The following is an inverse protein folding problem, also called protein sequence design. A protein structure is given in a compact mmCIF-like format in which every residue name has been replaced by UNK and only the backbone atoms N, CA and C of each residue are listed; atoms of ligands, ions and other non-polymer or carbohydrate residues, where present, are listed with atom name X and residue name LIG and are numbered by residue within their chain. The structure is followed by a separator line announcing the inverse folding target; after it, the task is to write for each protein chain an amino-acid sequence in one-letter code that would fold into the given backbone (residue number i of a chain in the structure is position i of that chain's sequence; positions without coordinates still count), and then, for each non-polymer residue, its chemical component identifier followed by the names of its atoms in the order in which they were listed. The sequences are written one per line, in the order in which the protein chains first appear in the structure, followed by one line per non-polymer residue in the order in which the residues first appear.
data_IF_622428328643
#
_entry.id   IF_622428328643
#
_cell.length_a   1.000
_cell.length_b   1.000
_cell.length_c   1.000
_cell.angle_alpha   90.00
_cell.angle_beta   90.00
_cell.angle_gamma   90.00
#
_symmetry.space_group_name_H-M   'P 1'
#
loop_
_entity.id
_entity.type
_entity.pdbx_description
1 polymer ?
#
# COMPACT_ATOMS: atom_id res chain seq x y z
N UNK A 1 8.81 9.19 4.11
CA UNK A 1 9.58 9.87 3.95
C UNK A 1 10.56 10.27 4.05
N UNK A 2 11.38 10.36 5.24
CA UNK A 2 12.78 10.60 5.66
C UNK A 2 13.65 9.52 4.97
N UNK A 3 13.36 8.30 5.33
CA UNK A 3 13.84 7.43 5.37
C UNK A 3 14.29 7.05 3.64
N UNK A 4 13.16 7.52 2.84
CA UNK A 4 13.38 7.35 1.43
C UNK A 4 14.49 8.56 1.56
N UNK A 5 14.06 9.49 1.60
CA UNK A 5 14.93 10.67 0.49
C UNK A 5 16.14 10.51 1.08
N UNK A 6 16.79 10.01 2.19
CA UNK A 6 18.15 10.31 2.58
C UNK A 6 18.84 8.91 2.13
N UNK A 7 18.36 7.84 2.47
CA UNK A 7 18.57 6.44 1.81
C UNK A 7 18.79 5.84 0.76
N UNK A 8 17.28 5.81 0.39
CA UNK A 8 16.99 5.17 -0.90
C UNK A 8 16.72 5.80 -2.38
N UNK A 9 16.40 7.31 -1.94
CA UNK A 9 16.82 7.92 -3.27
C UNK A 9 18.05 8.23 -3.48
N UNK A 10 19.08 8.21 -3.03
CA UNK A 10 20.55 8.14 -3.39
C UNK A 10 21.01 7.15 -4.15
N UNK A 11 20.54 5.87 -3.18
CA UNK A 11 21.17 4.80 -3.58
C UNK A 11 20.47 4.04 -5.53
N UNK A 12 18.84 4.56 -5.54
CA UNK A 12 18.11 4.13 -6.48
C UNK A 12 18.22 4.75 -7.74
N UNK A 13 19.34 5.94 -7.47
CA UNK A 13 19.94 6.92 -8.62
C UNK A 13 20.79 7.06 -9.16
N UNK A 14 22.00 6.20 -8.21
CA UNK A 14 23.58 5.84 -8.46
C UNK A 14 23.18 4.41 -9.00
N UNK A 15 22.34 3.73 -8.73
CA UNK A 15 22.35 1.78 -9.00
C UNK A 15 21.42 2.13 -10.23
N UNK A 16 20.34 2.79 -10.46
CA UNK A 16 19.43 2.34 -11.40
C UNK A 16 18.91 3.69 -12.16
N UNK A 17 19.85 4.60 -12.61
CA UNK A 17 19.54 5.82 -13.02
C UNK A 17 18.80 5.39 -14.32
N UNK A 18 18.74 4.90 -15.09
CA UNK A 18 17.72 4.49 -16.36
C UNK A 18 16.08 3.95 -15.35
N UNK A 19 16.10 3.14 -14.75
CA UNK A 19 14.95 2.74 -14.76
C UNK A 19 14.39 3.17 -12.95
N UNK A 20 14.72 3.93 -12.27
CA UNK A 20 13.91 5.45 -11.43
C UNK A 20 13.23 6.24 -12.04
N UNK A 21 13.00 6.67 -13.13
CA UNK A 21 11.80 7.21 -13.55
C UNK A 21 10.90 6.34 -13.64
N UNK A 22 11.04 5.08 -13.82
CA UNK A 22 10.11 4.06 -14.09
C UNK A 22 9.40 3.63 -12.78
N UNK A 23 10.04 4.00 -11.87
CA UNK A 23 9.15 3.55 -10.48
C UNK A 23 8.74 3.98 -9.49
N UNK A 24 7.12 3.50 -9.23
CA UNK A 24 6.55 4.14 -8.14
C UNK A 24 6.82 4.09 -6.95
N UNK A 25 7.35 5.11 -6.20
CA UNK A 25 7.70 4.93 -4.78
C UNK A 25 6.73 5.98 -3.68
N UNK A 26 6.80 5.24 -2.47
CA UNK A 26 5.89 5.38 -1.37
C UNK A 26 5.90 4.37 -0.40
N UNK A 27 4.85 5.42 0.49
CA UNK A 27 4.43 4.14 1.91
C UNK A 27 2.99 3.86 1.63
N UNK A 28 2.65 2.99 1.11
CA UNK A 28 0.92 2.28 1.14
C UNK A 28 0.70 0.56 1.85
N UNK A 29 0.17 0.49 2.15
CA UNK A 29 -0.17 -0.61 2.41
C UNK A 29 -0.40 -1.61 3.82
N UNK A 30 -0.28 -2.02 4.64
CA UNK A 30 -0.55 -2.95 5.69
C UNK A 30 0.53 -1.58 6.95
N UNK A 31 -0.17 -1.58 8.14
CA UNK A 31 0.60 -1.02 9.01
C UNK A 31 0.29 0.14 9.30
N UNK A 32 0.26 0.31 10.40
CA UNK A 32 -0.21 1.95 11.16
C UNK A 32 0.22 2.96 10.23
N UNK A 33 1.81 3.22 10.09
CA UNK A 33 1.96 4.19 9.39
C UNK A 33 1.37 4.68 8.42
N UNK A 34 0.84 3.56 7.17
CA UNK A 34 0.25 3.97 6.23
C UNK A 34 -0.89 4.43 5.89
N UNK A 35 -1.56 3.72 7.98
CA UNK A 35 -2.98 5.13 7.92
C UNK A 35 -2.86 5.90 9.15
N UNK A 36 -1.61 6.33 9.00
CA UNK A 36 -1.50 7.33 10.05
C UNK A 36 -1.80 7.44 11.28
N UNK A 37 -1.81 5.84 12.02
CA UNK A 37 -1.77 5.88 13.90
C UNK A 37 -0.83 5.94 14.41
N UNK A 38 -0.07 6.22 13.58
CA UNK A 38 1.60 5.98 14.39
C UNK A 38 1.68 6.75 15.99
N UNK A 39 1.87 6.07 16.64
CA UNK A 39 2.13 6.10 18.31
C UNK A 39 2.54 4.87 18.94
N UNK A 40 2.45 5.86 20.41
CA UNK A 40 3.76 4.69 20.96
C UNK A 40 3.07 3.13 21.24
N UNK A 41 1.97 3.08 21.25
CA UNK A 41 1.23 1.84 21.56
C UNK A 41 1.09 1.00 20.23
N UNK A 42 1.27 1.52 19.04
CA UNK A 42 1.13 0.46 17.58
C UNK A 42 2.72 0.11 17.22
N UNK A 43 3.58 0.43 17.84
CA UNK A 43 4.93 0.02 17.55
C UNK A 43 5.33 -1.33 17.39
N UNK A 44 4.40 -2.28 17.62
CA UNK A 44 4.60 -3.33 18.01
C UNK A 44 4.70 -4.69 16.84
N UNK A 45 4.22 -4.48 16.09
CA UNK A 45 3.67 -5.45 14.63
C UNK A 45 4.14 -5.16 13.17
N UNK A 46 4.63 -4.21 12.86
CA UNK A 46 4.49 -3.54 11.43
C UNK A 46 5.02 -1.80 11.72
N UNK A 47 5.86 -1.82 12.51
CA UNK A 47 6.53 -0.22 12.35
C UNK A 47 8.02 -0.13 11.99
N UNK A 48 8.59 0.75 11.71
CA UNK A 48 9.77 1.40 11.40
C UNK A 48 9.93 1.97 9.80
N UNK A 49 11.06 2.58 10.13
CA UNK A 49 11.62 3.52 8.56
C UNK A 49 11.44 3.13 7.68
N UNK A 50 10.80 2.64 6.25
CA UNK A 50 10.47 1.60 4.99
C UNK A 50 10.10 2.33 3.80
N UNK A 51 10.07 1.46 2.99
CA UNK A 51 9.05 2.15 1.69
C UNK A 51 8.91 1.00 0.74
N UNK A 52 8.20 1.26 -0.03
CA UNK A 52 7.45 0.78 -1.33
C UNK A 52 8.46 1.06 -2.43
N UNK A 53 8.61 0.43 -3.45
CA UNK A 53 9.52 0.54 -4.60
C UNK A 53 8.07 -0.54 -5.62
N UNK A 54 7.23 0.34 -6.24
CA UNK A 54 6.44 -0.55 -7.59
C UNK A 54 6.80 -0.57 -8.58
N UNK A 55 7.46 -1.32 -9.38
CA UNK A 55 7.46 -1.69 -11.07
C UNK A 55 6.69 -2.31 -11.78
N UNK A 56 6.96 -1.77 -12.78
CA UNK A 56 5.74 -2.48 -13.64
C UNK A 56 6.49 -4.23 -14.45
N UNK A 57 5.02 -5.06 -14.96
CA UNK A 57 5.25 -6.24 -14.75
C UNK A 57 6.37 -6.70 -15.53
N UNK A 58 7.17 -6.36 -16.47
CA UNK A 58 8.10 -6.07 -17.47
C UNK A 58 9.38 -5.70 -16.73
N UNK A 59 9.50 -4.77 -15.76
CA UNK A 59 10.27 -4.14 -15.34
C UNK A 59 10.95 -4.66 -13.82
N UNK A 60 9.83 -5.30 -13.56
CA UNK A 60 9.71 -6.09 -12.41
C UNK A 60 10.18 -7.53 -12.48
N UNK A 61 9.80 -8.29 -13.36
CA UNK A 61 10.58 -9.54 -14.09
C UNK A 61 12.11 -9.32 -13.91
N UNK A 62 12.65 -8.26 -14.67
CA UNK A 62 13.72 -8.32 -14.85
C UNK A 62 14.64 -7.49 -13.92
N UNK A 63 13.98 -6.74 -13.28
CA UNK A 63 14.99 -5.89 -12.28
C UNK A 63 14.44 -6.13 -10.75
N UNK A 64 13.63 -6.63 -10.40
CA UNK A 64 13.09 -6.73 -9.60
C UNK A 64 14.17 -7.66 -8.47
N UNK A 65 14.50 -8.43 -8.53
CA UNK A 65 15.44 -8.64 -8.04
C UNK A 65 16.54 -8.13 -7.47
N UNK A 66 17.05 -7.79 -8.09
CA UNK A 66 18.34 -6.65 -8.23
C UNK A 66 18.02 -5.54 -7.72
N UNK A 67 17.04 -5.06 -7.66
CA UNK A 67 16.71 -3.52 -6.49
C UNK A 67 16.51 -4.14 -5.78
N UNK A 68 15.53 -5.38 -5.16
CA UNK A 68 15.27 -5.84 -3.37
C UNK A 68 16.66 -5.94 -2.97
N UNK A 69 17.65 -6.73 -3.49
CA UNK A 69 18.66 -6.80 -3.20
C UNK A 69 19.29 -5.25 -2.55
N UNK A 70 19.33 -4.42 -3.79
CA UNK A 70 19.46 -2.69 -3.05
C UNK A 70 19.24 -2.67 -2.72
N UNK A 71 17.61 -2.52 -1.60
CA UNK A 71 16.81 -2.48 -0.90
C UNK A 71 17.21 -2.95 0.45
N UNK A 72 17.26 -4.50 0.56
CA UNK A 72 17.90 -4.84 1.32
C UNK A 72 19.11 -4.48 2.27
N UNK A 73 19.97 -4.08 1.25
CA UNK A 73 21.02 -3.56 1.53
C UNK A 73 21.19 -2.41 2.00
N UNK A 74 20.21 -1.52 2.48
CA UNK A 74 20.15 -0.47 3.22
C UNK A 74 20.19 -0.06 4.52
N UNK A 75 20.65 1.08 4.68
CA UNK A 75 20.89 0.65 6.76
C UNK A 75 19.96 0.18 8.21
N UNK A 76 19.96 -1.12 8.40
CA UNK A 76 19.14 -1.42 9.34
C UNK A 76 18.46 -0.88 10.31
N UNK A 77 19.31 0.62 10.75
CA UNK A 77 19.07 1.43 11.75
C UNK A 77 18.36 2.75 11.03
N UNK A 78 17.79 3.56 11.62
CA UNK A 78 17.55 5.01 11.17
C UNK A 78 17.45 6.08 12.21
N UNK A 79 17.76 6.61 12.74
CA UNK A 79 17.48 6.85 14.01
C UNK A 79 17.21 6.55 15.61
N UNK A 80 18.03 5.44 15.57
CA UNK A 80 17.70 4.82 16.58
C UNK A 80 16.55 3.76 16.61
N UNK A 81 16.00 3.89 15.33
CA UNK A 81 15.20 3.02 14.84
C UNK A 81 15.55 2.13 13.91
N UNK A 82 14.75 0.15 14.20
CA UNK A 82 15.56 -0.48 13.40
C UNK A 82 14.39 -0.59 11.85
N UNK A 83 15.03 -0.44 10.81
CA UNK A 83 14.12 -0.50 9.69
C UNK A 83 13.31 -2.05 9.45
N UNK A 84 12.35 -1.66 8.93
CA UNK A 84 11.61 -2.46 8.84
C UNK A 84 12.18 -3.42 7.74
N UNK A 85 12.10 -4.20 7.13
CA UNK A 85 12.46 -5.56 6.19
C UNK A 85 11.37 -6.25 6.14
N UNK A 86 11.20 -6.86 5.08
CA UNK A 86 9.79 -8.01 4.53
C UNK A 86 10.88 -9.25 5.60
N UNK A 87 9.87 -9.91 6.03
CA UNK A 87 10.28 -10.66 7.19
C UNK A 87 9.37 -11.99 5.98
N UNK A 88 9.32 -13.29 6.70
CA UNK A 88 8.73 -14.48 6.01
C UNK A 88 7.32 -13.82 5.81
N UNK A 89 7.11 -13.87 7.28
CA UNK A 89 5.38 -13.52 7.56
C UNK A 89 5.18 -12.17 6.82
N UNK A 90 5.85 -10.98 6.83
CA UNK A 90 5.82 -9.81 6.09
C UNK A 90 6.15 -9.70 4.54
N UNK A 91 6.34 -10.65 3.89
CA UNK A 91 6.89 -10.62 2.25
C UNK A 91 6.06 -9.90 1.79
N UNK A 92 6.58 -8.85 0.71
CA UNK A 92 5.12 -8.17 0.15
C UNK A 92 4.89 -6.75 0.87
N UNK A 93 4.77 -6.68 1.71
CA UNK A 93 4.12 -5.53 3.24
C UNK A 93 5.26 -4.23 2.68
N UNK A 94 6.48 -4.16 2.07
CA UNK A 94 8.02 -3.14 2.10
C UNK A 94 8.78 -3.78 0.82
N UNK A 95 9.37 -2.75 0.59
CA UNK A 95 10.38 -3.17 -0.88
C UNK A 95 9.78 -3.36 -1.93
N UNK A 96 10.74 -4.37 -2.83
CA UNK A 96 10.27 -4.14 -4.07
C UNK A 96 9.03 -5.05 -4.98
N UNK A 97 8.01 -4.24 -5.72
CA UNK A 97 6.57 -5.14 -5.41
C UNK A 97 6.69 -4.60 -6.89
N UNK A 98 5.30 -5.78 -7.54
CA UNK A 98 4.86 -5.55 -9.04
C UNK A 98 3.63 -4.69 -8.86
N UNK A 99 3.39 -3.67 -9.51
CA UNK A 99 2.32 -2.69 -9.42
C UNK A 99 0.58 -3.51 -9.46
N UNK A 100 0.98 -4.50 -10.57
CA UNK A 100 -0.33 -5.14 -11.44
C UNK A 100 -0.79 -5.72 -10.06
N UNK A 101 0.54 -6.72 -9.95
CA UNK A 101 0.01 -7.78 -9.00
C UNK A 101 -0.79 -7.08 -7.83
N UNK A 102 -0.32 -6.24 -7.57
CA UNK A 102 -0.52 -5.04 -6.20
C UNK A 102 -2.10 -4.76 -6.65
N UNK A 103 -2.13 -4.28 -7.16
CA UNK A 103 -3.74 -3.85 -7.44
C UNK A 103 -4.32 -5.14 -7.78
N UNK A 104 -4.56 -6.08 -8.48
CA UNK A 104 -5.14 -7.55 -8.31
C UNK A 104 -5.20 -7.64 -7.36
N UNK A 105 -4.66 -8.03 -6.36
CA UNK A 105 -4.63 -8.57 -5.12
C UNK A 105 -5.63 -7.72 -4.39
N UNK A 106 -5.89 -6.01 -4.17
CA UNK A 106 -6.35 -5.58 -3.36
C UNK A 106 -7.83 -4.94 -3.90
N UNK A 107 -7.67 -4.93 -5.04
CA UNK A 107 -8.98 -4.33 -5.84
C UNK A 107 -9.68 -5.49 -7.04
N UNK A 108 -8.89 -6.75 -7.35
CA UNK A 108 -9.13 -8.26 -7.84
C UNK A 108 -8.94 -7.69 -9.19
N UNK A 109 -8.58 -6.54 -10.03
CA UNK A 109 -8.14 -6.16 -11.14
C UNK A 109 -7.16 -4.95 -10.99
N UNK A 110 -6.02 -5.30 -12.13
CA UNK A 110 -5.02 -4.82 -12.57
C UNK A 110 -5.17 -2.59 -12.38
N UNK A 111 -6.10 -2.47 -13.37
CA UNK A 111 -6.55 -1.27 -13.53
C UNK A 111 -7.77 -1.11 -12.75
N UNK A 112 -7.72 -1.22 -11.44
CA UNK A 112 -8.66 -1.13 -10.62
C UNK A 112 -9.91 -1.33 -11.51
N UNK A 113 -11.46 -1.70 -10.31
CA UNK A 113 -12.49 -2.22 -10.73
C UNK A 113 -13.17 -1.35 -11.70
N UNK A 114 -14.14 -1.70 -12.89
CA UNK A 114 -14.71 -1.49 -13.92
C UNK A 114 -15.88 -1.46 -13.94
N UNK A 115 -16.29 -2.56 -12.96
CA UNK A 115 -17.99 -3.04 -13.27
C UNK A 115 -18.37 -3.07 -11.87
N UNK A 116 -19.88 -2.50 -11.66
CA UNK A 116 -20.40 -2.77 -10.39
C UNK A 116 -19.94 -4.06 -9.74
N UNK A 117 -20.72 -5.18 -10.19
CA UNK A 117 -20.11 -5.79 -9.93
C UNK A 117 -18.67 -6.56 -9.02
N UNK A 118 -17.53 -5.96 -10.12
CA UNK A 118 -16.18 -6.44 -9.44
C UNK A 118 -15.95 -4.93 -8.51
N UNK A 119 -16.74 -3.77 -8.14
CA UNK A 119 -16.22 -3.15 -6.96
C UNK A 119 -17.07 -4.01 -5.88
N UNK A 120 -18.33 -4.35 -5.80
CA UNK A 120 -18.80 -5.00 -4.93
C UNK A 120 -18.06 -6.35 -4.26
N UNK A 121 -17.13 -6.56 -5.14
CA UNK A 121 -16.60 -7.88 -4.61
C UNK A 121 -15.17 -6.99 -3.92
N UNK A 122 -14.82 -5.70 -3.83
CA UNK A 122 -13.47 -5.31 -2.97
C UNK A 122 -14.05 -5.32 -1.72
N UNK A 123 -12.91 -5.87 -0.61
CA UNK A 123 -13.27 -5.51 0.75
C UNK A 123 -12.87 -3.87 0.97
N UNK A 124 -13.98 -3.06 1.85
CA UNK A 124 -13.52 -1.92 2.39
C UNK A 124 -11.78 -2.17 3.09
N UNK A 125 -11.63 -3.09 3.98
CA UNK A 125 -10.30 -2.98 4.13
C UNK A 125 -9.07 -2.98 3.43
N UNK A 126 -9.30 -3.85 2.47
CA UNK A 126 -8.79 -3.70 1.22
C UNK A 126 -8.60 -2.42 -0.01
N UNK A 127 -9.69 -2.20 -0.30
CA UNK A 127 -9.48 -0.88 -0.14
C UNK A 127 -8.91 0.49 0.29
N UNK A 128 -9.05 0.14 1.73
CA UNK A 128 -8.34 1.09 2.00
C UNK A 128 -6.61 1.03 2.04
N UNK A 129 -6.25 -0.23 2.49
CA UNK A 129 -5.00 -0.77 1.94
C UNK A 129 -4.39 -0.27 0.94
N UNK A 130 -5.23 -0.49 0.07
CA UNK A 130 -4.50 -0.02 -1.45
C UNK A 130 -4.54 1.16 -2.00
N UNK A 131 -5.59 2.16 -1.34
CA UNK A 131 -5.42 3.53 -1.22
C UNK A 131 -4.79 4.79 -0.02
N UNK A 132 -4.59 3.82 0.69
CA UNK A 132 -3.99 4.79 2.33
C UNK A 132 -2.30 5.27 1.72
N UNK A 133 -1.72 5.86 2.56
CA UNK A 133 -0.88 6.76 2.32
C UNK A 133 -0.05 7.19 1.96
N UNK A 134 1.36 7.69 1.68
CA UNK A 134 1.64 8.79 0.11
C UNK A 134 2.60 7.68 -0.75
N UNK A 135 2.30 8.59 -1.64
CA UNK A 135 3.14 8.14 -2.59
C UNK A 135 4.54 9.13 -3.02
N UNK A 136 5.55 9.21 -3.25
CA UNK A 136 6.66 9.94 -2.81
C UNK A 136 6.87 10.81 -4.35
N UNK A 137 7.35 9.30 -5.48
CA UNK A 137 7.46 9.40 -6.63
C UNK A 137 6.47 8.36 -7.70
N UNK A 138 6.23 9.19 -8.71
CA UNK A 138 5.50 7.63 -9.97
C UNK A 138 5.70 8.77 -10.86
N UNK A 139 6.85 9.36 -11.50
CA UNK A 139 6.81 10.05 -12.76
C UNK A 139 6.28 9.40 -14.29
N UNK A 140 6.05 8.29 -14.10
CA UNK A 140 4.86 7.82 -15.19
C UNK A 140 3.52 8.11 -14.96
N UNK A 141 2.79 8.19 -13.46
CA UNK A 141 2.18 8.30 -13.16
C UNK A 141 0.91 7.09 -13.23
N UNK A 142 1.58 5.78 -13.89
CA UNK A 142 0.99 4.52 -13.72
C UNK A 142 0.15 3.99 -12.65
N UNK A 143 0.92 4.12 -11.56
CA UNK A 143 0.54 3.84 -10.47
C UNK A 143 -0.35 4.75 -9.39
N UNK A 144 -0.15 6.13 -9.87
CA UNK A 144 -0.67 7.22 -9.29
C UNK A 144 -2.22 6.73 -9.69
N UNK A 145 -2.77 6.84 -10.86
CA UNK A 145 -3.96 6.87 -11.87
C UNK A 145 -4.82 5.73 -11.09
N UNK A 146 -4.54 4.77 -11.31
CA UNK A 146 -4.98 2.99 -11.15
C UNK A 146 -5.32 3.90 -9.30
N UNK A 147 -4.62 4.04 -8.63
CA UNK A 147 -4.71 4.62 -7.21
C UNK A 147 -5.64 5.71 -7.16
N UNK A 148 -5.48 7.00 -7.41
CA UNK A 148 -7.14 7.72 -7.55
C UNK A 148 -8.08 7.26 -7.93
N UNK A 149 -8.35 6.95 -8.74
CA UNK A 149 -9.69 5.62 -9.11
C UNK A 149 -9.68 4.85 -7.71
N UNK A 150 -8.97 4.02 -7.04
CA UNK A 150 -9.53 4.04 -5.95
C UNK A 150 -9.85 4.59 -4.90
N UNK A 151 -9.14 6.04 -4.62
CA UNK A 151 -9.71 7.01 -3.70
C UNK A 151 -11.19 7.81 -3.47
N UNK A 152 -11.85 7.39 -5.06
CA UNK A 152 -13.12 7.96 -5.13
C UNK A 152 -14.03 6.98 -4.84
N UNK A 153 -13.50 6.08 -4.24
CA UNK A 153 -13.92 4.89 -3.65
C UNK A 153 -15.23 3.76 -4.52
N UNK A 154 -16.11 3.57 -3.57
CA UNK A 154 -17.43 3.21 -4.47
C UNK A 154 -18.19 3.60 -5.09
N UNK A 155 -18.52 3.41 -6.89
CA UNK A 155 -19.49 4.22 -6.95
C UNK A 155 -20.82 4.06 -6.32
N UNK A 156 -21.55 5.16 -6.27
CA UNK A 156 -22.71 5.91 -5.47
C UNK A 156 -23.60 4.46 -5.19
N UNK A 157 -24.27 3.78 -6.01
CA UNK A 157 -25.37 2.50 -5.51
C UNK A 157 -24.39 1.66 -4.86
N UNK A 158 -23.09 0.97 -4.79
CA UNK A 158 -22.46 0.38 -3.64
C UNK A 158 -22.04 1.11 -2.97
N UNK A 159 -21.42 2.31 -2.51
CA UNK A 159 -21.25 2.73 -1.26
C UNK A 159 -22.53 2.49 -0.72
N UNK A 160 -23.87 3.26 -0.83
CA UNK A 160 -25.51 3.46 -0.09
C UNK A 160 -25.53 1.64 0.15
N UNK A 161 -25.31 0.88 -0.49
CA UNK A 161 -25.79 -0.44 -0.29
C UNK A 161 -25.01 -0.92 0.75
N UNK A 162 -23.91 -0.50 0.75
CA UNK A 162 -22.38 -0.87 2.37
C UNK A 162 -23.03 0.01 2.88
N UNK A 163 -23.25 1.10 3.28
CA UNK A 163 -23.91 1.85 4.63
C UNK A 163 -24.97 1.55 4.82
N UNK A 164 -25.82 1.29 3.96
CA UNK A 164 -27.43 0.56 4.71
C UNK A 164 -27.21 -0.97 5.18
N UNK A 165 -26.24 -1.66 4.79
CA UNK A 165 -26.07 -2.54 5.33
C UNK A 165 -25.09 -2.71 7.27
N UNK A 166 -24.51 -2.17 6.85
CA UNK A 166 -23.59 -1.63 8.37
C UNK A 166 -24.63 -1.19 8.80
N UNK A 167 -25.57 -0.04 8.65
CA UNK A 167 -26.48 0.47 9.76
C UNK A 167 -27.38 -0.75 9.89
N UNK A 168 -27.91 -1.65 9.62
CA UNK A 168 -28.96 -2.36 9.79
C UNK A 168 -27.96 -3.22 10.68
N UNK A 169 -26.57 -3.82 10.33
CA UNK A 169 -25.82 -4.60 11.50
C UNK A 169 -25.92 -3.84 13.05
N UNK A 170 -25.38 -2.81 12.97
CA UNK A 170 -25.40 -1.68 13.69
C UNK A 170 -26.64 -1.55 14.60
N UNK A 171 -27.65 -1.73 14.00
CA UNK A 171 -29.03 -1.37 14.60
C UNK A 171 -30.09 -2.73 15.19
N UNK A 172 -29.45 -3.82 14.46
CA UNK A 172 -29.24 -5.29 14.48
C UNK A 172 -28.06 -5.62 16.28
N UNK A 173 -27.17 -5.10 16.25
CA UNK A 173 -26.56 -4.89 17.41
C UNK A 173 -26.99 -4.90 18.96
N UNK A 174 -27.02 -3.42 18.48
CA UNK A 174 -28.10 -2.37 19.33
C UNK A 174 -29.24 -3.10 20.45
N UNK A 175 -29.85 -3.73 19.53
CA UNK A 175 -31.13 -4.47 20.34
C UNK A 175 -30.86 -5.39 20.92
N UNK A 176 -29.85 -6.19 20.59
CA UNK A 176 -29.26 -7.56 21.84
C UNK A 176 -28.43 -7.05 22.54
N UNK A 177 -27.89 -5.75 22.70
CA UNK A 177 -26.85 -5.54 23.45
C UNK A 177 -27.53 -4.11 24.74
N UNK A 178 -28.73 -3.79 24.52
CA UNK A 178 -29.32 -3.46 25.46
C UNK A 178 -29.86 -3.91 26.58
N UNK A 179 -29.24 -2.87 27.94
CA UNK A 179 -29.79 -4.29 29.21
C UNK A 179 -31.18 -3.89 29.44
N UNK A 180 -32.21 -5.12 29.68
CA UNK A 180 -32.90 -5.86 29.73
C UNK A 180 -33.21 -5.28 31.44
#
# INVERSE_FOLDING_TARGET
GNYYERCGREMLLRQFPALFPRMAIGLIGEGSGCFGFDDELSRDHVWGPSFCIWLQKEDFVRWGNEVQAAYDDLPDDWNGYPARKATHQGKGRVGVLCAQDWYRYYSGAVEGPETLQQWRRVPEAFLATASNGVVFSDPLGSFTTVRQKLLDFYPEDVRLKRIAARAAIMAQSGQYNLPR
#
